data_IF_536338148637
#
_entry.id   IF_536338148637
#
_cell.length_a   1.000
_cell.length_b   1.000
_cell.length_c   1.000
_cell.angle_alpha   90.00
_cell.angle_beta   90.00
_cell.angle_gamma   90.00
#
_symmetry.space_group_name_H-M   'P 1'
#
loop_
_entity.id
_entity.type
_entity.pdbx_description
1 polymer ?
#
# COMPACT_ATOMS: atom_id res chain seq x y z
N UNK A 1 7.39 1.11 -8.04
CA UNK A 1 6.60 1.99 -8.96
C UNK A 1 6.84 1.22 -10.00
N UNK A 2 6.21 1.46 -11.66
CA UNK A 2 6.08 0.69 -12.66
C UNK A 2 6.65 1.79 -13.51
N UNK A 3 7.99 0.92 -14.31
CA UNK A 3 8.30 2.44 -15.73
C UNK A 3 6.95 2.30 -16.68
N UNK A 4 6.46 3.42 -16.22
CA UNK A 4 4.78 4.22 -17.06
C UNK A 4 4.76 4.73 -18.39
N UNK A 5 6.47 5.06 -18.54
CA UNK A 5 6.76 5.19 -19.68
C UNK A 5 7.26 4.34 -20.59
N UNK A 6 7.86 3.98 -20.03
CA UNK A 6 7.79 1.84 -21.47
C UNK A 6 6.84 1.36 -21.47
N UNK A 7 5.64 1.32 -20.74
CA UNK A 7 4.27 0.81 -20.56
C UNK A 7 3.35 1.45 -21.67
N UNK A 8 3.79 2.50 -21.81
CA UNK A 8 2.99 4.16 -22.42
C UNK A 8 3.43 3.49 -23.94
N UNK A 9 5.27 3.41 -24.30
CA UNK A 9 5.40 2.96 -25.54
C UNK A 9 4.62 1.68 -26.24
N UNK A 10 4.34 0.80 -25.16
CA UNK A 10 3.77 -0.43 -25.33
C UNK A 10 2.70 -0.25 -25.89
N UNK A 11 1.88 -0.10 -24.84
CA UNK A 11 0.96 -0.07 -25.25
C UNK A 11 -0.19 0.79 -26.85
N UNK A 12 0.96 2.06 -27.46
CA UNK A 12 0.50 2.54 -28.15
C UNK A 12 0.95 2.03 -29.17
N UNK A 13 2.24 0.98 -29.30
CA UNK A 13 2.78 0.20 -30.66
C UNK A 13 1.38 -1.10 -30.68
N UNK A 14 0.91 -1.37 -29.42
CA UNK A 14 0.05 -2.56 -29.33
C UNK A 14 -1.74 -2.58 -29.76
N UNK A 15 -1.56 -0.94 -29.79
CA UNK A 15 -3.17 -0.51 -29.92
C UNK A 15 -4.33 -0.88 -28.78
N UNK A 16 -3.24 -1.19 -27.43
CA UNK A 16 -3.86 -1.39 -25.94
C UNK A 16 -3.96 -0.31 -25.29
N UNK A 17 -5.64 -0.47 -24.49
CA UNK A 17 -5.43 0.89 -23.29
C UNK A 17 -4.81 0.51 -22.32
N UNK A 18 -4.36 1.50 -21.22
CA UNK A 18 -3.42 1.42 -20.39
C UNK A 18 -4.02 2.12 -19.36
N UNK A 19 -4.13 1.43 -18.00
CA UNK A 19 -4.85 1.75 -16.51
C UNK A 19 -3.39 2.14 -16.13
N UNK A 20 -3.14 3.55 -15.42
CA UNK A 20 -1.90 3.36 -14.15
C UNK A 20 -2.98 3.47 -12.76
N UNK A 21 -3.04 2.18 -11.75
CA UNK A 21 -2.99 2.50 -10.85
C UNK A 21 -2.54 3.39 -10.03
N UNK A 22 -3.27 4.73 -9.50
CA UNK A 22 -2.31 5.76 -9.08
C UNK A 22 -3.32 5.63 -7.68
N UNK A 23 -3.79 4.60 -7.19
CA UNK A 23 -5.29 4.70 -5.45
C UNK A 23 -4.62 5.21 -4.32
N UNK A 24 -3.25 4.77 -4.16
CA UNK A 24 -2.17 4.99 -3.44
C UNK A 24 -1.19 6.40 -3.60
N UNK A 25 -0.59 6.25 -5.01
CA UNK A 25 -0.04 7.28 -5.45
C UNK A 25 -0.22 8.92 -5.95
N UNK A 26 -2.16 8.65 -5.96
CA UNK A 26 -2.48 9.83 -6.65
C UNK A 26 -1.96 11.90 -5.77
N UNK A 27 -1.61 11.38 -4.95
CA UNK A 27 -1.52 13.07 -4.00
C UNK A 27 -0.11 13.16 -3.55
N UNK A 28 0.56 12.03 -4.03
CA UNK A 28 1.98 12.05 -3.61
C UNK A 28 2.81 12.23 -4.99
N UNK A 29 2.50 11.38 -5.82
CA UNK A 29 3.50 11.28 -7.07
C UNK A 29 3.50 12.69 -7.60
N UNK A 30 2.25 13.49 -8.26
CA UNK A 30 2.31 14.57 -9.19
C UNK A 30 2.59 15.68 -8.25
N UNK A 31 2.80 15.30 -6.60
CA UNK A 31 3.53 16.40 -5.62
C UNK A 31 5.26 16.33 -5.92
N UNK A 32 6.29 15.22 -6.26
CA UNK A 32 7.25 14.84 -5.90
C UNK A 32 7.88 15.72 -6.31
N UNK A 33 7.58 16.50 -7.76
CA UNK A 33 8.48 17.48 -8.59
C UNK A 33 8.41 19.06 -7.97
N UNK A 34 7.76 19.44 -7.55
CA UNK A 34 7.61 20.62 -6.23
C UNK A 34 8.30 20.41 -5.19
N UNK A 35 8.41 19.08 -4.33
CA UNK A 35 8.67 18.92 -3.35
C UNK A 35 10.05 18.13 -3.78
N UNK A 36 11.13 18.56 -4.49
CA UNK A 36 12.52 18.49 -4.66
C UNK A 36 12.94 16.96 -4.66
N UNK A 37 11.68 15.89 -5.31
CA UNK A 37 11.77 14.38 -5.20
C UNK A 37 11.86 14.33 -6.88
N UNK A 38 12.80 13.05 -7.35
CA UNK A 38 12.93 12.08 -8.21
C UNK A 38 11.56 11.68 -8.94
N UNK A 39 11.36 12.23 -9.90
CA UNK A 39 9.92 11.44 -10.56
C UNK A 39 10.29 11.33 -12.06
N UNK A 40 9.18 11.05 -12.13
CA UNK A 40 8.93 10.69 -13.80
C UNK A 40 7.25 10.85 -14.48
N UNK A 41 7.19 11.01 -15.34
CA UNK A 41 5.48 11.23 -15.94
C UNK A 41 4.80 9.73 -15.87
N UNK A 42 3.78 9.61 -15.07
CA UNK A 42 2.98 8.49 -14.89
C UNK A 42 1.39 8.32 -15.36
N UNK A 43 0.92 10.30 -16.01
CA UNK A 43 -0.57 10.55 -16.26
C UNK A 43 -0.73 10.72 -17.69
N UNK A 44 -1.81 11.25 -17.84
CA UNK A 44 -1.92 11.74 -19.37
C UNK A 44 -1.20 12.69 -19.85
N UNK A 45 -0.13 12.58 -19.15
CA UNK A 45 1.51 13.92 -20.15
C UNK A 45 2.06 12.60 -20.94
N UNK A 46 1.64 10.75 -20.92
CA UNK A 46 2.06 10.06 -21.35
C UNK A 46 0.79 9.65 -22.51
N UNK A 47 1.07 9.90 -23.73
CA UNK A 47 0.02 9.20 -24.84
C UNK A 47 -0.94 8.12 -24.84
N UNK A 48 -0.23 6.94 -24.26
CA UNK A 48 -0.91 5.37 -24.10
C UNK A 48 -1.22 5.48 -22.62
N UNK A 49 -1.39 6.53 -22.14
CA UNK A 49 -2.32 6.09 -20.76
C UNK A 49 -3.87 7.06 -20.94
N UNK A 50 -4.52 5.86 -20.81
CA UNK A 50 -6.42 6.11 -21.03
C UNK A 50 -7.05 6.19 -20.11
N UNK A 51 -6.59 5.29 -18.98
CA UNK A 51 -7.29 5.74 -17.77
C UNK A 51 -6.28 5.48 -15.68
N UNK A 52 -7.18 6.47 -15.07
CA UNK A 52 -6.46 6.83 -13.74
C UNK A 52 -7.01 6.86 -12.82
N UNK A 53 -6.98 5.43 -11.75
CA UNK A 53 -7.57 5.31 -10.53
C UNK A 53 -6.95 6.21 -9.42
N UNK A 54 -7.85 7.19 -8.56
CA UNK A 54 -7.04 8.03 -7.75
C UNK A 54 -7.99 8.24 -6.41
N UNK A 55 -7.66 7.58 -5.23
CA UNK A 55 -8.31 7.65 -3.96
C UNK A 55 -7.88 9.02 -3.14
N UNK A 56 -9.11 9.14 -2.91
CA UNK A 56 -8.80 10.53 -2.36
C UNK A 56 -9.10 10.60 -1.16
N UNK A 57 -9.45 9.30 -0.28
CA UNK A 57 -9.48 9.50 0.89
C UNK A 57 -8.02 8.75 1.62
N UNK A 58 -7.03 8.42 0.95
CA UNK A 58 -5.73 7.90 1.38
C UNK A 58 -4.99 9.52 1.39
N UNK A 59 -3.84 9.23 0.35
CA UNK A 59 -2.76 11.08 0.85
C UNK A 59 -4.01 12.25 0.23
N UNK A 60 -5.07 11.67 -0.25
CA UNK A 60 -6.04 13.32 -0.77
C UNK A 60 -6.58 13.53 0.83
N UNK A 61 -6.43 13.10 1.67
CA UNK A 61 -7.37 13.40 3.44
C UNK A 61 -8.90 13.38 3.03
N UNK A 62 -9.04 13.30 2.26
CA UNK A 62 -10.51 13.38 2.32
C UNK A 62 -11.67 12.11 3.41
N UNK A 63 -12.71 12.06 3.08
CA UNK A 63 -13.49 10.63 4.08
C UNK A 63 -13.60 9.62 3.11
N UNK A 64 -13.26 8.58 3.91
CA UNK A 64 -13.89 7.13 3.41
C UNK A 64 -14.72 7.23 2.76
N UNK A 65 -14.48 6.26 1.42
CA UNK A 65 -15.81 5.90 0.86
C UNK A 65 -15.61 6.80 -0.62
N UNK A 66 -14.95 7.88 -0.82
CA UNK A 66 -14.61 8.43 -2.18
C UNK A 66 -13.30 8.17 -3.14
N UNK A 67 -13.73 7.24 -4.44
CA UNK A 67 -12.12 6.83 -5.27
C UNK A 67 -13.37 7.38 -6.75
N UNK A 68 -11.96 8.29 -7.41
CA UNK A 68 -12.09 8.68 -8.47
C UNK A 68 -11.44 7.54 -9.62
N UNK A 69 -12.05 7.66 -11.19
CA UNK A 69 -11.26 7.18 -12.00
C UNK A 69 -11.48 8.05 -13.20
N UNK A 70 -10.29 8.51 -13.43
CA UNK A 70 -10.42 9.59 -14.90
C UNK A 70 -10.26 8.79 -15.90
N UNK A 71 -10.44 9.72 -17.07
CA UNK A 71 -10.85 9.12 -18.30
C UNK A 71 -9.74 9.62 -18.97
N UNK A 72 -8.87 9.59 -20.36
CA UNK A 72 -8.48 9.98 -20.82
C UNK A 72 -9.41 11.28 -21.98
N UNK A 73 -10.57 10.39 -22.51
CA UNK A 73 -11.44 11.19 -23.67
C UNK A 73 -13.22 10.46 -22.89
N UNK A 74 -13.66 11.16 -23.56
CA UNK A 74 -15.41 10.84 -22.80
C UNK A 74 -15.62 9.96 -23.43
N UNK A 75 -15.18 9.21 -24.59
CA UNK A 75 -15.56 8.18 -25.21
C UNK A 75 -15.40 6.46 -24.09
N UNK A 76 -13.73 7.00 -23.76
CA UNK A 76 -13.38 5.99 -23.09
C UNK A 76 -14.49 5.49 -21.77
N UNK A 77 -15.17 6.99 -21.54
CA UNK A 77 -15.49 7.33 -20.01
C UNK A 77 -17.08 6.49 -19.83
N UNK A 78 -17.52 6.03 -21.53
CA UNK A 78 -19.02 5.88 -21.72
C UNK A 78 -18.90 4.17 -21.58
N UNK A 79 -17.70 3.72 -22.02
CA UNK A 79 -17.38 2.15 -21.61
C UNK A 79 -17.97 2.01 -19.95
N UNK A 80 -17.73 2.85 -18.93
CA UNK A 80 -18.49 2.68 -17.26
C UNK A 80 -20.01 2.94 -17.27
N UNK A 81 -20.83 3.28 -18.43
CA UNK A 81 -21.94 3.35 -18.81
C UNK A 81 -22.61 2.27 -18.90
N UNK A 82 -23.81 2.19 -17.65
CA UNK A 82 -24.54 0.89 -17.77
C UNK A 82 -26.39 1.52 -18.60
N UNK A 83 -26.70 1.27 -19.96
CA UNK A 83 -27.94 1.90 -20.24
C UNK A 83 -28.23 0.60 -20.67
N UNK A 84 -30.02 0.55 -20.33
CA UNK A 84 -31.19 -0.46 -20.79
C UNK A 84 -31.86 0.31 -21.12
N UNK A 85 -32.46 0.72 -22.78
CA UNK A 85 -33.66 0.90 -23.44
C UNK A 85 -34.23 0.38 -22.95
N UNK A 86 -34.73 -0.72 -22.96
CA UNK A 86 -35.65 -1.76 -23.08
C UNK A 86 -36.67 -2.44 -21.82
N UNK A 87 -36.33 -1.83 -20.85
CA UNK A 87 -36.60 -2.05 -19.64
C UNK A 87 -38.12 -1.94 -19.33
N UNK A 88 -38.84 -2.51 -18.55
CA UNK A 88 -40.30 -1.96 -18.90
C UNK A 88 -40.70 -1.56 -17.75
N UNK A 89 -39.73 -0.98 -16.96
CA UNK A 89 -39.73 0.39 -16.45
C UNK A 89 -39.48 1.81 -16.76
N UNK A 90 -39.09 1.35 -17.78
CA UNK A 90 -38.78 2.63 -18.86
C UNK A 90 -36.73 2.52 -18.92
N UNK A 91 -36.19 4.17 -19.84
CA UNK A 91 -34.99 3.47 -20.08
C UNK A 91 -34.39 4.19 -18.53
N UNK A 92 -33.50 3.02 -18.58
CA UNK A 92 -32.58 2.92 -17.38
C UNK A 92 -31.51 3.00 -17.35
N UNK A 93 -30.82 4.12 -17.18
CA UNK A 93 -29.20 4.50 -17.18
C UNK A 93 -28.56 4.65 -16.34
N UNK A 94 -27.41 4.29 -16.25
CA UNK A 94 -26.62 4.28 -14.70
C UNK A 94 -24.68 4.91 -15.03
N UNK A 95 -23.97 5.61 -14.20
CA UNK A 95 -23.27 6.16 -14.27
C UNK A 95 -21.92 5.01 -14.21
N UNK A 96 -22.21 3.85 -13.35
CA UNK A 96 -21.23 2.83 -13.02
C UNK A 96 -22.35 2.02 -12.17
N UNK A 97 -21.58 0.53 -12.16
CA UNK A 97 -22.05 -0.83 -11.12
C UNK A 97 -22.41 -0.06 -10.10
N UNK A 98 -22.68 0.75 -9.08
CA UNK A 98 -22.39 1.25 -7.92
C UNK A 98 -24.02 2.05 -7.78
N UNK A 99 -24.09 2.34 -8.99
CA UNK A 99 -25.58 3.36 -8.62
C UNK A 99 -25.16 4.84 -8.50
N UNK A 100 -26.11 5.21 -7.53
CA UNK A 100 -26.40 6.68 -6.87
C UNK A 100 -25.18 6.58 -5.64
N UNK A 101 -24.82 7.85 -5.29
CA UNK A 101 -23.53 7.53 -5.08
C UNK A 101 -24.36 8.94 -3.51
N UNK A 102 -23.42 8.97 -2.47
CA UNK A 102 -23.95 9.75 -1.02
C UNK A 102 -23.14 11.33 -1.76
N UNK A 103 -23.79 12.30 -1.81
CA UNK A 103 -23.30 13.51 -1.91
C UNK A 103 -22.42 14.03 -0.64
N UNK A 104 -22.71 13.57 0.39
CA UNK A 104 -21.82 13.70 1.41
C UNK A 104 -20.40 14.02 1.24
N UNK A 105 -19.77 12.48 0.81
CA UNK A 105 -18.79 12.38 0.49
C UNK A 105 -18.21 12.76 -0.61
N UNK A 106 -19.01 13.56 -1.45
CA UNK A 106 -18.28 14.19 -3.08
C UNK A 106 -18.11 15.35 -2.64
N UNK A 107 -18.91 16.25 -1.27
CA UNK A 107 -18.81 17.71 -0.98
C UNK A 107 -17.72 17.25 0.56
N UNK A 108 -17.89 16.30 1.19
CA UNK A 108 -16.08 16.27 1.52
C UNK A 108 -14.99 15.99 1.34
N UNK A 109 -14.69 15.17 -0.11
CA UNK A 109 -13.63 14.95 -0.66
C UNK A 109 -13.75 16.56 -1.55
N UNK A 110 -14.49 17.54 -1.87
CA UNK A 110 -14.67 18.75 -2.29
C UNK A 110 -13.44 19.92 -1.13
N UNK A 111 -14.55 19.92 0.22
CA UNK A 111 -13.85 20.55 0.86
C UNK A 111 -12.19 20.59 1.47
N UNK A 112 -11.70 19.08 1.16
CA UNK A 112 -9.98 18.61 1.50
C UNK A 112 -9.56 19.33 0.74
N UNK A 113 -10.18 18.84 -0.51
CA UNK A 113 -9.18 19.35 -1.43
C UNK A 113 -8.96 21.06 -1.48
N UNK A 114 -10.25 21.78 -1.44
CA UNK A 114 -9.92 23.00 -1.08
C UNK A 114 -9.57 23.83 0.00
N UNK A 115 -9.17 22.92 1.28
CA UNK A 115 -9.33 23.38 2.15
C UNK A 115 -7.08 22.95 2.50
N UNK A 116 -6.98 21.95 1.94
CA UNK A 116 -5.27 21.50 1.82
C UNK A 116 -4.59 22.53 0.98
N UNK A 117 -5.52 22.52 -0.32
CA UNK A 117 -4.62 23.21 -1.39
C UNK A 117 -3.28 22.57 -1.80
N UNK A 118 -2.70 22.57 -3.38
CA UNK A 118 -1.34 22.26 -4.09
C UNK A 118 -0.21 22.67 -2.85
N UNK A 119 0.00 23.80 -2.37
CA UNK A 119 0.90 24.44 -1.14
C UNK A 119 0.72 22.54 0.07
N UNK A 120 -0.18 22.67 0.11
CA UNK A 120 -0.36 21.92 1.49
C UNK A 120 0.15 20.52 0.99
N UNK A 121 -0.64 19.79 -0.06
CA UNK A 121 -0.26 18.58 -0.98
C UNK A 121 1.43 18.82 -0.75
N UNK A 122 1.84 19.29 -1.14
CA UNK A 122 3.36 19.49 -1.41
C UNK A 122 3.85 19.79 -0.31
N UNK A 123 3.59 20.28 0.78
CA UNK A 123 3.93 20.42 2.25
C UNK A 123 4.35 18.78 2.55
N UNK A 124 2.80 18.13 2.54
CA UNK A 124 2.54 16.76 2.34
C UNK A 124 3.51 15.63 2.38
N UNK A 125 3.69 15.90 1.01
CA UNK A 125 4.63 15.12 0.27
C UNK A 125 5.88 15.38 0.84
N UNK A 126 6.61 16.35 1.36
CA UNK A 126 8.14 16.81 1.35
C UNK A 126 8.10 16.01 2.47
N UNK A 127 7.02 16.17 3.83
CA UNK A 127 7.22 15.50 5.17
C UNK A 127 6.92 13.92 4.94
N UNK A 128 6.30 13.62 4.16
CA UNK A 128 5.94 12.03 4.12
C UNK A 128 7.36 11.31 3.56
N UNK A 129 7.51 11.89 1.94
CA UNK A 129 8.48 11.10 1.39
C UNK A 129 9.70 11.20 2.10
N UNK A 130 9.93 12.69 2.55
CA UNK A 130 10.97 13.06 3.70
C UNK A 130 11.76 11.63 4.25
N UNK A 131 10.49 11.55 5.60
CA UNK A 131 10.18 10.65 5.97
C UNK A 131 10.67 9.13 5.26
N UNK A 132 9.96 8.85 4.84
CA UNK A 132 9.95 7.17 4.14
C UNK A 132 11.66 6.83 3.86
N UNK A 133 12.22 8.47 3.16
CA UNK A 133 13.77 8.20 2.63
C UNK A 133 14.19 7.97 4.47
N UNK A 134 14.05 8.88 5.32
CA UNK A 134 14.91 8.88 6.04
C UNK A 134 14.83 6.70 7.36
N UNK A 135 13.66 6.40 7.14
CA UNK A 135 13.42 5.23 7.10
C UNK A 135 14.17 4.23 6.83
N UNK A 136 14.35 4.38 5.28
CA UNK A 136 15.23 3.35 4.47
C UNK A 136 16.65 3.70 4.69
N UNK A 137 16.79 4.81 4.85
CA UNK A 137 18.46 5.16 5.48
C UNK A 137 18.85 4.74 6.80
N UNK A 138 18.28 4.95 7.68
CA UNK A 138 18.21 4.27 8.97
C UNK A 138 18.65 2.70 8.83
N UNK A 139 17.57 1.98 8.03
CA UNK A 139 17.34 0.52 8.03
C UNK A 139 18.80 0.26 7.08
N UNK A 140 19.16 1.04 5.98
CA UNK A 140 20.95 0.72 5.36
C UNK A 140 21.94 0.65 6.57
N UNK A 141 21.59 1.55 7.39
CA UNK A 141 23.09 2.28 7.71
C UNK A 141 23.16 1.70 9.32
N UNK A 142 21.75 1.63 10.29
CA UNK A 142 22.07 1.47 11.71
C UNK A 142 22.50 0.17 11.77
N UNK A 143 23.73 0.08 13.19
CA UNK A 143 24.73 -1.26 13.18
C UNK A 143 23.57 -2.43 13.24
N UNK A 144 22.50 -2.05 13.81
CA UNK A 144 21.65 -3.12 14.44
C UNK A 144 20.32 -3.64 13.60
N UNK A 145 20.31 -2.94 12.03
CA UNK A 145 19.31 -2.72 11.27
C UNK A 145 20.34 -3.56 9.96
N UNK A 146 21.08 -3.05 9.90
CA UNK A 146 21.83 -3.20 8.30
C UNK A 146 22.33 -4.61 8.15
N UNK A 147 22.57 -5.06 9.11
CA UNK A 147 23.12 -6.75 8.96
C UNK A 147 21.89 -7.58 9.02
N UNK A 148 20.87 -7.08 9.12
CA UNK A 148 19.45 -8.51 9.69
C UNK A 148 18.60 -7.62 8.49
N UNK A 149 18.31 -5.96 8.26
CA UNK A 149 16.88 -6.38 7.40
C UNK A 149 17.49 -5.92 5.97
N UNK A 150 16.85 -5.67 4.96
CA UNK A 150 17.37 -5.40 3.27
C UNK A 150 15.82 -4.70 3.10
N UNK A 151 16.14 -3.84 2.32
CA UNK A 151 15.22 -3.13 1.85
C UNK A 151 14.62 -3.67 0.90
N UNK A 152 14.01 -3.90 0.52
CA UNK A 152 13.03 -4.91 -0.83
C UNK A 152 12.63 -3.07 -2.10
N UNK A 153 13.52 -3.95 -3.22
CA UNK A 153 13.27 -3.06 -4.32
C UNK A 153 13.99 -1.05 -4.33
N UNK A 154 13.45 -0.36 -4.61
CA UNK A 154 13.69 1.37 -4.42
C UNK A 154 11.83 1.94 -3.93
N UNK A 155 11.92 2.24 -2.84
CA UNK A 155 11.35 3.28 -2.09
C UNK A 155 11.03 4.44 -2.95
N UNK A 156 10.07 5.15 -3.51
CA UNK A 156 10.17 6.36 -4.20
C UNK A 156 9.50 7.12 -3.80
N UNK A 157 8.24 6.97 -3.18
CA UNK A 157 7.27 7.51 -2.24
C UNK A 157 7.02 7.06 -0.66
N UNK A 158 5.78 6.87 -0.49
CA UNK A 158 5.56 6.58 1.24
C UNK A 158 5.82 5.08 1.31
N UNK A 159 5.99 4.22 0.79
CA UNK A 159 5.92 2.65 1.28
C UNK A 159 7.31 2.35 1.74
N UNK A 160 7.58 1.87 2.45
CA UNK A 160 9.08 1.18 2.99
C UNK A 160 8.97 -0.59 3.11
N UNK A 161 9.34 -1.02 2.03
CA UNK A 161 9.36 -2.39 2.10
C UNK A 161 10.38 -3.37 2.98
N UNK A 162 10.55 -4.13 3.56
CA UNK A 162 11.84 -4.70 3.54
C UNK A 162 11.45 -6.30 4.27
N UNK A 163 12.93 -7.04 4.69
CA UNK A 163 12.71 -8.36 4.78
C UNK A 163 13.70 -8.59 5.73
N UNK A 164 13.84 -9.77 6.46
CA UNK A 164 14.74 -9.77 7.11
C UNK A 164 15.79 -11.03 6.46
N UNK A 165 16.71 -11.42 6.69
CA UNK A 165 17.92 -12.34 5.85
C UNK A 165 18.02 -13.45 7.05
N UNK A 166 18.27 -13.92 8.85
CA UNK A 166 18.10 -14.92 9.29
C UNK A 166 16.93 -14.65 10.07
N UNK A 167 16.43 -13.50 10.77
CA UNK A 167 15.14 -13.82 11.21
C UNK A 167 14.11 -14.17 10.73
N UNK A 168 12.74 -14.50 11.51
CA UNK A 168 11.42 -14.46 10.81
C UNK A 168 10.97 -12.78 10.79
N UNK A 169 11.03 -12.66 9.36
CA UNK A 169 10.13 -11.04 9.63
C UNK A 169 8.99 -11.39 10.33
N UNK A 170 7.94 -12.05 10.13
CA UNK A 170 6.59 -11.88 10.75
C UNK A 170 7.05 -12.21 12.25
N UNK A 171 7.75 -12.43 13.30
CA UNK A 171 8.04 -12.59 14.29
C UNK A 171 8.56 -11.34 14.35
N UNK A 172 9.57 -10.60 13.74
CA UNK A 172 9.35 -8.72 14.18
C UNK A 172 8.26 -7.99 14.41
N UNK A 173 7.45 -8.17 12.88
CA UNK A 173 6.11 -8.08 13.04
C UNK A 173 5.14 -8.08 13.99
N UNK A 174 4.87 -9.18 14.40
CA UNK A 174 4.24 -9.21 16.15
C UNK A 174 5.09 -8.71 17.08
N UNK A 175 6.34 -8.85 17.44
CA UNK A 175 6.87 -7.61 18.57
C UNK A 175 6.75 -5.99 18.15
N UNK A 176 6.57 -5.83 16.76
CA UNK A 176 6.43 -4.44 16.89
C UNK A 176 4.94 -4.11 17.19
N UNK A 177 4.36 -5.27 16.64
CA UNK A 177 2.97 -5.22 16.95
C UNK A 177 2.66 -4.60 18.38
N UNK A 178 3.35 -5.83 19.51
CA UNK A 178 3.18 -5.49 20.91
C UNK A 178 3.74 -3.94 21.65
N UNK A 179 4.52 -3.35 20.23
CA UNK A 179 4.85 -1.94 20.63
C UNK A 179 4.05 -0.91 20.58
N UNK A 180 2.60 -1.06 19.80
CA UNK A 180 1.55 -0.28 18.86
C UNK A 180 2.14 -0.11 17.61
N UNK A 181 3.14 -0.07 17.27
CA UNK A 181 3.39 -0.11 15.46
C UNK A 181 2.66 -1.42 14.59
N UNK A 182 1.56 -1.00 13.87
CA UNK A 182 0.82 -1.88 12.76
C UNK A 182 1.45 -2.37 11.51
N UNK A 183 2.73 -3.01 11.07
CA UNK A 183 3.30 -2.91 10.31
C UNK A 183 2.61 -4.26 8.97
N UNK A 184 2.08 -3.70 8.24
CA UNK A 184 1.69 -4.81 7.22
C UNK A 184 2.59 -5.71 6.54
N UNK A 185 1.93 -7.05 6.68
CA UNK A 185 2.62 -8.46 6.24
C UNK A 185 2.34 -8.65 4.68
N UNK A 186 3.62 -9.13 4.30
CA UNK A 186 3.85 -9.43 2.78
C UNK A 186 4.47 -10.87 2.62
N UNK A 187 3.59 -11.63 1.31
CA UNK A 187 4.34 -12.68 1.26
C UNK A 187 5.03 -12.64 -0.26
N UNK A 188 5.58 -13.81 -0.61
CA UNK A 188 6.22 -14.30 -1.96
C UNK A 188 6.86 -13.62 -2.75
N UNK A 189 7.90 -12.74 -1.86
CA UNK A 189 8.89 -13.42 -0.62
C UNK A 189 8.52 -12.94 0.71
N UNK A 190 8.45 -13.08 2.30
CA UNK A 190 7.94 -12.53 3.30
C UNK A 190 8.94 -11.56 3.34
N UNK A 191 7.96 -10.69 4.35
CA UNK A 191 8.18 -9.47 4.32
C UNK A 191 7.38 -8.21 4.75
N UNK A 192 7.67 -7.27 5.48
CA UNK A 192 6.82 -6.70 6.01
C UNK A 192 6.88 -4.70 5.50
N UNK A 193 5.98 -3.86 5.49
CA UNK A 193 6.16 -2.79 5.16
C UNK A 193 5.29 -1.61 5.73
N UNK A 194 5.86 -0.56 6.01
CA UNK A 194 5.40 0.28 6.44
C UNK A 194 4.93 1.92 5.17
N UNK A 195 3.86 1.91 5.13
CA UNK A 195 3.11 2.99 4.82
C UNK A 195 3.22 4.38 5.70
N UNK A 196 4.18 5.59 4.63
CA UNK A 196 4.12 6.33 5.94
C UNK A 196 3.38 7.58 5.67
N UNK A 197 2.55 7.78 7.02
CA UNK A 197 1.44 8.60 6.73
C UNK A 197 1.95 10.45 7.33
N UNK A 198 0.76 11.26 7.92
CA UNK A 198 1.48 11.96 8.36
C UNK A 198 2.06 12.08 10.05
N UNK A 199 1.28 11.54 10.30
CA UNK A 199 1.46 11.08 11.96
C UNK A 199 2.78 10.16 12.24
N UNK A 200 3.07 9.29 10.96
CA UNK A 200 4.17 8.56 11.38
C UNK A 200 5.43 9.87 10.65
N UNK A 201 5.43 10.68 10.22
CA UNK A 201 6.59 11.88 10.23
C UNK A 201 7.42 12.74 11.47
N UNK A 202 6.02 12.20 12.59
CA UNK A 202 6.07 12.81 13.78
C UNK A 202 6.89 12.25 14.72
N UNK A 203 6.46 10.95 14.76
CA UNK A 203 7.33 9.94 15.40
C UNK A 203 8.09 8.76 14.78
N UNK A 204 8.68 8.81 13.78
CA UNK A 204 9.68 7.94 12.57
C UNK A 204 10.74 7.91 13.79
N UNK A 205 11.07 8.61 14.34
CA UNK A 205 12.51 8.26 15.07
C UNK A 205 12.44 7.10 16.01
N UNK A 206 11.40 7.17 17.14
CA UNK A 206 10.56 6.30 17.93
C UNK A 206 10.15 4.72 16.85
N UNK A 207 9.52 4.57 16.00
CA UNK A 207 9.33 3.71 15.03
C UNK A 207 11.12 2.67 15.18
N UNK A 208 11.75 3.43 14.41
CA UNK A 208 13.43 3.17 13.81
C UNK A 208 13.57 2.36 15.07
N UNK A 209 13.95 2.98 16.20
CA UNK A 209 14.61 2.89 17.59
C UNK A 209 13.79 1.53 18.17
N UNK A 210 12.38 1.51 17.90
CA UNK A 210 11.48 0.26 18.51
C UNK A 210 12.31 -1.10 17.53
N UNK A 211 12.75 -0.54 16.33
CA UNK A 211 12.65 -1.64 15.41
C UNK A 211 14.22 -1.86 15.72
N UNK A 212 14.89 -1.20 16.09
CA UNK A 212 16.28 -1.70 16.80
C UNK A 212 16.38 -2.47 17.80
N UNK A 213 15.24 -2.05 18.75
CA UNK A 213 15.19 -2.94 19.83
C UNK A 213 14.72 -4.46 19.14
N UNK A 214 13.21 -4.37 18.49
CA UNK A 214 12.79 -5.81 18.24
C UNK A 214 14.13 -6.90 17.62
N UNK A 215 14.81 -6.14 16.75
CA UNK A 215 15.69 -6.95 15.79
C UNK A 215 16.86 -7.37 16.79
N UNK A 216 17.27 -7.07 18.21
CA UNK A 216 18.14 -7.45 18.95
C UNK A 216 17.42 -8.18 19.77
N UNK A 217 16.21 -7.79 20.70
CA UNK A 217 15.81 -9.04 21.01
C UNK A 217 15.80 -9.92 19.86
N UNK A 218 14.92 -10.37 18.84
CA UNK A 218 14.85 -11.65 18.12
C UNK A 218 16.01 -11.95 17.90
N UNK A 219 17.13 -11.81 17.57
CA UNK A 219 18.69 -12.07 17.52
C UNK A 219 18.93 -13.12 18.90
N UNK A 220 18.91 -12.52 19.89
CA UNK A 220 19.37 -13.13 21.43
C UNK A 220 18.23 -14.25 21.11
N UNK A 221 17.19 -14.34 21.41
CA UNK A 221 15.97 -14.96 21.45
C UNK A 221 16.76 -16.23 20.24
N UNK A 222 16.72 -16.08 18.68
CA UNK A 222 17.41 -17.32 18.29
C UNK A 222 18.89 -18.12 18.90
N UNK A 223 19.47 -16.87 18.83
CA UNK A 223 20.83 -17.58 19.95
C UNK A 223 20.25 -18.37 20.86
N UNK A 224 19.99 -18.05 21.68
CA UNK A 224 19.50 -18.91 22.55
C UNK A 224 18.77 -20.22 22.58
N UNK A 225 17.89 -20.00 21.31
CA UNK A 225 17.12 -21.57 20.79
C UNK A 225 18.64 -22.26 20.11
N UNK A 226 19.03 -21.57 19.43
CA UNK A 226 20.21 -22.39 18.43
C UNK A 226 21.39 -23.09 19.43
N UNK A 227 21.47 -22.83 20.75
CA UNK A 227 22.38 -23.31 22.03
C UNK A 227 21.48 -23.86 22.51
N UNK A 228 20.06 -23.97 22.95
CA UNK A 228 19.70 -24.98 23.82
C UNK A 228 18.85 -26.48 22.65
N UNK A 229 19.67 -26.42 21.38
CA UNK A 229 19.05 -27.02 20.60
C UNK A 229 17.77 -27.73 20.26
N UNK A 230 16.93 -26.64 20.46
CA UNK A 230 15.84 -26.81 20.02
C UNK A 230 15.24 -25.55 18.65
N UNK A 231 15.59 -26.92 18.08
CA UNK A 231 15.37 -25.86 16.42
C UNK A 231 14.09 -25.74 16.25
N UNK A 232 13.71 -25.33 14.81
CA UNK A 232 12.16 -24.65 14.44
C UNK A 232 11.05 -25.26 15.01
N UNK A 233 10.59 -26.86 15.15
CA UNK A 233 9.53 -27.31 15.99
C UNK A 233 9.36 -27.34 17.16
N UNK A 234 9.53 -26.39 18.17
CA UNK A 234 8.79 -25.73 19.16
C UNK A 234 8.65 -24.54 19.28
N UNK A 235 8.62 -23.51 18.37
CA UNK A 235 8.03 -22.15 18.25
C UNK A 235 6.54 -22.20 18.32
N UNK A 236 6.18 -21.45 19.62
CA UNK A 236 4.59 -20.37 19.59
C UNK A 236 4.93 -20.03 18.07
N UNK A 237 4.20 -20.16 17.32
CA UNK A 237 3.82 -19.11 16.00
C UNK A 237 3.06 -17.78 16.49
N UNK A 238 3.69 -16.81 16.26
CA UNK A 238 3.22 -15.38 16.48
C UNK A 238 1.74 -15.60 15.43
N UNK A 239 0.55 -14.55 15.82
CA UNK A 239 -0.51 -14.69 14.91
C UNK A 239 -0.14 -13.89 13.12
N UNK A 240 1.15 -12.79 13.12
CA UNK A 240 1.46 -12.85 11.81
C UNK A 240 2.00 -14.04 11.19
N UNK A 241 2.96 -14.87 11.82
CA UNK A 241 3.58 -16.02 11.86
C UNK A 241 3.01 -17.01 11.05
N UNK A 242 2.17 -17.15 11.79
CA UNK A 242 0.83 -18.34 11.77
C UNK A 242 0.20 -18.04 10.25
N UNK A 243 -0.52 -16.63 10.75
CA UNK A 243 -0.98 -16.58 9.75
C UNK A 243 -0.62 -16.32 7.60
N UNK A 244 0.36 -15.47 7.65
CA UNK A 244 1.53 -15.66 6.18
C UNK A 244 2.48 -16.79 6.12
N UNK A 245 3.01 -16.56 7.13
CA UNK A 245 4.60 -18.13 7.17
C UNK A 245 3.40 -19.54 6.85
N UNK A 246 2.32 -19.95 7.53
CA UNK A 246 1.90 -21.21 6.99
C UNK A 246 1.09 -21.20 6.13
N UNK A 247 0.18 -19.90 5.64
CA UNK A 247 -0.40 -19.87 4.50
C UNK A 247 0.31 -19.80 2.76
N UNK A 248 1.55 -19.21 3.22
CA UNK A 248 2.65 -18.40 2.19
C UNK A 248 3.36 -20.49 1.86
N UNK A 249 3.45 -21.42 2.84
CA UNK A 249 4.16 -22.65 2.37
C UNK A 249 3.20 -23.23 1.75
N UNK A 250 2.08 -23.61 2.18
CA UNK A 250 0.99 -24.63 1.78
C UNK A 250 0.80 -24.79 0.37
N UNK A 251 1.40 -25.96 -0.32
CA UNK A 251 1.10 -25.87 -1.66
C UNK A 251 -0.10 -26.09 -2.19
N UNK A 252 -1.52 -25.98 -1.72
CA UNK A 252 -2.58 -26.33 -1.81
C UNK A 252 -3.16 -25.05 -0.90
N UNK A 253 -3.58 -23.69 -2.06
CA UNK A 253 -4.27 -22.44 -1.37
C UNK A 253 -5.98 -22.84 -0.98
N UNK A 254 -6.65 -23.80 -1.35
CA UNK A 254 -7.75 -23.90 -1.30
C UNK A 254 -8.06 -24.16 0.47
N UNK A 255 -7.74 -24.26 1.14
CA UNK A 255 -7.69 -24.26 2.84
C UNK A 255 -7.55 -22.80 3.41
N UNK A 256 -6.09 -22.19 2.34
CA UNK A 256 -6.73 -20.92 3.26
C UNK A 256 -7.80 -20.26 2.47
N UNK A 257 -8.57 -20.26 1.49
CA UNK A 257 -9.82 -19.92 0.87
C UNK A 257 -11.11 -20.12 1.82
N UNK A 258 -10.87 -21.12 2.54
CA UNK A 258 -12.36 -21.77 3.12
C UNK A 258 -12.14 -20.74 4.40
N UNK A 259 -10.39 -21.26 5.37
CA UNK A 259 -10.36 -20.40 6.25
C UNK A 259 -10.79 -18.68 5.83
N UNK A 260 -10.70 -18.31 5.17
CA UNK A 260 -10.65 -17.10 4.92
C UNK A 260 -12.56 -16.72 4.38
N UNK A 261 -13.42 -17.63 3.85
CA UNK A 261 -14.42 -17.87 4.02
C UNK A 261 -15.07 -17.76 5.62
N UNK A 262 -14.74 -18.89 6.22
CA UNK A 262 -15.24 -19.14 7.39
C UNK A 262 -15.14 -18.14 8.59
N UNK A 263 -13.91 -17.22 8.51
CA UNK A 263 -13.57 -15.88 9.04
C UNK A 263 -14.61 -14.93 8.33
N UNK A 264 -15.28 -15.10 7.38
CA UNK A 264 -15.96 -13.50 6.81
C UNK A 264 -17.58 -14.02 7.22
N UNK A 265 -17.78 -15.34 6.95
CA UNK A 265 -19.24 -15.69 7.64
C UNK A 265 -19.31 -15.62 8.98
N UNK A 266 -18.44 -15.42 9.71
CA UNK A 266 -18.33 -15.13 11.02
C UNK A 266 -18.47 -13.85 11.62
N UNK A 267 -18.01 -12.77 10.74
CA UNK A 267 -18.69 -10.90 10.77
C UNK A 267 -19.58 -10.86 10.35
N UNK A 268 -20.46 -12.30 10.02
CA UNK A 268 -21.83 -11.52 9.72
C UNK A 268 -22.87 -12.32 10.57
N UNK A 269 -22.38 -13.35 11.05
CA UNK A 269 -23.13 -13.95 12.90
C UNK A 269 -23.30 -12.56 13.23
N UNK A 270 -24.75 -12.81 13.52
CA UNK A 270 -25.81 -11.62 13.97
C UNK A 270 -25.87 -12.52 15.51
#
# INVERSE_FOLDING_TARGET
>A
MDDINALSRLALRKKLPLHVDCCLGSFLVPCLEKAGFETQPFDFRLKGVTSISCDTHKYGFAPKGNSTVLYRTAELRQYQYYVCPDWSGGVYASPGIAGSRPGALIAGCWASLMTVGESGYVDACVKIVGTAKKIVDAIQTSGSLSGELQIMGKPLVSVVAFTALNLNIYDIADAMSAKGWHLNALQDPPAIHVAVTLPITRVWDRLVKDLETVVEEEREKERVRQVEGKGAKGKAMGNSAALYGVAGSLPNKSVVVDLANGFLDILYKA
#
